data_IF_033619575788
#
_entry.id   IF_033619575788
#
_cell.length_a   1.000
_cell.length_b   1.000
_cell.length_c   1.000
_cell.angle_alpha   90.00
_cell.angle_beta   90.00
_cell.angle_gamma   90.00
#
_symmetry.space_group_name_H-M   'P 1'
#
loop_
_entity.id
_entity.type
_entity.pdbx_description
1 polymer ?
#
# COMPACT_ATOMS: atom_id res chain seq x y z
N UNK A 1 -29.65 -6.61 42.67
CA UNK A 1 -30.31 -5.29 41.46
C UNK A 1 -28.82 -5.06 41.10
N UNK A 2 -27.60 -5.73 40.22
CA UNK A 2 -26.36 -5.40 40.60
C UNK A 2 -25.62 -3.68 39.67
N UNK A 3 -25.47 -2.66 40.62
CA UNK A 3 -24.82 -1.87 39.89
C UNK A 3 -23.33 -2.13 39.75
N UNK A 4 -22.84 -2.18 38.43
CA UNK A 4 -21.29 -2.46 38.36
C UNK A 4 -21.46 -1.17 36.99
N UNK A 5 -20.95 -0.23 37.19
CA UNK A 5 -21.25 1.17 35.73
C UNK A 5 -19.78 0.52 36.11
N UNK A 6 -18.36 -0.07 34.80
CA UNK A 6 -17.59 0.63 34.68
C UNK A 6 -17.83 0.33 33.04
N UNK A 7 -17.84 1.20 32.24
CA UNK A 7 -17.91 1.58 30.53
C UNK A 7 -16.66 2.30 30.22
N UNK A 8 -15.77 0.53 30.40
CA UNK A 8 -14.15 1.07 29.79
C UNK A 8 -14.30 1.43 28.57
N UNK A 9 -13.94 2.65 28.66
CA UNK A 9 -13.57 3.28 27.20
C UNK A 9 -12.85 2.70 26.10
N UNK A 10 -13.40 1.97 24.76
CA UNK A 10 -13.46 1.30 24.17
C UNK A 10 -13.29 2.51 22.90
N UNK A 11 -12.04 3.48 22.25
CA UNK A 11 -12.00 3.55 21.10
C UNK A 11 -12.34 2.25 20.57
N UNK A 12 -13.61 2.11 20.36
CA UNK A 12 -13.83 1.49 19.17
C UNK A 12 -12.88 2.06 17.69
N UNK A 13 -11.38 1.96 17.92
CA UNK A 13 -10.75 1.96 16.39
C UNK A 13 -11.68 1.25 15.48
N UNK A 14 -12.41 2.02 14.79
CA UNK A 14 -13.19 1.74 13.25
C UNK A 14 -12.10 1.51 12.30
N UNK A 15 -11.42 0.09 12.34
CA UNK A 15 -10.68 -0.64 11.29
C UNK A 15 -10.99 0.28 9.93
N UNK A 16 -10.97 1.25 9.58
CA UNK A 16 -11.24 1.78 8.84
C UNK A 16 -10.39 1.62 7.57
N UNK A 17 -10.77 0.09 6.81
CA UNK A 17 -10.53 -0.13 5.59
C UNK A 17 -10.56 0.53 4.46
N UNK A 18 -9.96 1.70 4.37
CA UNK A 18 -9.78 2.56 3.24
C UNK A 18 -9.64 1.67 2.33
N UNK A 19 -10.31 1.20 1.55
CA UNK A 19 -11.11 0.24 0.16
C UNK A 19 -11.22 1.52 -0.72
N UNK A 20 -10.27 2.13 -0.80
CA UNK A 20 -10.07 3.31 -1.79
C UNK A 20 -10.53 3.16 -3.06
N UNK A 21 -12.06 3.22 -3.33
CA UNK A 21 -12.41 2.69 -5.34
C UNK A 21 -11.89 4.15 -5.36
N UNK A 22 -11.16 4.70 -5.53
CA UNK A 22 -10.24 5.55 -5.37
C UNK A 22 -8.59 5.15 -6.25
N UNK A 23 -8.44 4.92 -8.08
CA UNK A 23 -7.23 4.21 -8.09
C UNK A 23 -6.46 5.50 -9.07
N UNK A 24 -5.55 5.55 -8.57
CA UNK A 24 -4.93 6.71 -9.44
C UNK A 24 -4.73 6.40 -10.92
N UNK A 25 -4.49 7.44 -11.84
CA UNK A 25 -4.63 6.92 -13.17
C UNK A 25 -3.14 7.44 -13.88
N UNK A 26 -2.65 8.52 -13.26
CA UNK A 26 -1.26 9.71 -12.71
C UNK A 26 -0.16 8.57 -12.67
N UNK A 27 -0.18 7.86 -12.17
CA UNK A 27 1.12 6.84 -11.58
C UNK A 27 1.43 6.00 -12.95
N UNK A 28 2.62 6.29 -13.32
CA UNK A 28 3.40 5.53 -14.20
C UNK A 28 4.80 4.71 -13.56
N UNK A 29 4.92 3.73 -14.66
CA UNK A 29 6.53 2.83 -14.08
C UNK A 29 7.43 4.20 -14.10
N UNK A 30 8.37 3.81 -13.32
CA UNK A 30 9.61 4.60 -13.47
C UNK A 30 10.58 4.55 -14.46
N UNK A 31 10.33 2.89 -15.02
CA UNK A 31 11.23 2.33 -16.21
C UNK A 31 10.99 2.14 -17.34
N UNK A 32 9.61 1.69 -17.45
CA UNK A 32 8.99 2.06 -18.75
C UNK A 32 8.01 2.81 -19.37
N UNK A 33 7.35 3.73 -17.98
CA UNK A 33 6.48 4.38 -18.69
C UNK A 33 4.97 3.70 -18.50
N UNK A 34 4.95 2.65 -18.10
CA UNK A 34 3.47 1.89 -18.59
C UNK A 34 2.57 2.73 -17.49
N UNK A 35 1.47 2.74 -17.72
CA UNK A 35 0.55 3.52 -16.47
C UNK A 35 0.43 1.85 -15.65
N UNK A 36 0.07 2.14 -14.35
CA UNK A 36 0.27 1.38 -13.17
C UNK A 36 -1.36 0.98 -13.02
N UNK A 37 -1.92 -0.19 -12.63
CA UNK A 37 -3.32 -0.37 -12.12
C UNK A 37 -3.07 -0.37 -10.87
N UNK A 38 -4.53 -0.14 -10.13
CA UNK A 38 -4.90 -0.78 -8.97
C UNK A 38 -4.08 -0.19 -7.76
N UNK A 39 -3.74 1.28 -8.48
CA UNK A 39 -2.96 2.05 -7.30
C UNK A 39 -3.99 2.58 -6.67
N UNK A 40 -3.93 2.73 -5.73
CA UNK A 40 -4.80 4.21 -4.46
C UNK A 40 -4.51 5.11 -4.99
N UNK A 41 -5.49 6.17 -4.97
CA UNK A 41 -4.72 7.55 -5.25
C UNK A 41 -3.75 8.38 -4.20
N UNK A 42 -4.24 7.94 -3.16
CA UNK A 42 -3.59 8.68 -2.10
C UNK A 42 -2.04 8.39 -2.06
N UNK A 43 -1.40 7.34 -2.66
CA UNK A 43 -0.10 7.67 -3.27
C UNK A 43 0.41 8.64 -4.53
N UNK A 44 -0.58 9.39 -4.89
CA UNK A 44 -0.34 10.33 -5.86
C UNK A 44 0.79 11.33 -4.85
N UNK A 45 0.40 11.64 -3.78
CA UNK A 45 1.19 12.66 -2.76
C UNK A 45 2.19 11.99 -1.94
N UNK A 46 3.07 10.45 -2.86
CA UNK A 46 3.79 10.14 -1.87
C UNK A 46 4.99 9.54 -3.02
N UNK A 47 6.07 10.27 -2.27
CA UNK A 47 7.02 10.11 -3.69
C UNK A 47 7.93 8.79 -3.20
N UNK A 48 6.77 7.78 -4.21
CA UNK A 48 7.46 6.09 -4.27
C UNK A 48 8.25 5.75 -5.82
N UNK A 49 8.43 5.08 -5.51
CA UNK A 49 9.23 5.10 -6.76
C UNK A 49 8.52 3.70 -7.34
N UNK A 50 7.77 3.78 -8.26
CA UNK A 50 6.49 3.10 -8.63
C UNK A 50 7.10 2.16 -10.11
N UNK A 51 7.13 0.49 -9.91
CA UNK A 51 7.55 0.06 -11.30
C UNK A 51 6.28 -1.23 -11.26
N UNK A 52 6.28 -1.06 -12.97
CA UNK A 52 5.24 -2.13 -12.97
C UNK A 52 5.60 -3.97 -13.15
N UNK A 53 4.66 -4.76 -12.74
CA UNK A 53 4.58 -6.11 -12.46
C UNK A 53 6.02 -7.00 -13.45
N UNK A 54 6.29 -6.32 -14.70
CA UNK A 54 7.07 -6.86 -15.69
C UNK A 54 8.83 -6.16 -15.33
N UNK A 55 8.65 -4.78 -14.84
CA UNK A 55 10.17 -4.16 -14.84
C UNK A 55 10.39 -5.01 -13.32
N UNK A 56 9.66 -4.97 -12.38
CA UNK A 56 9.93 -6.10 -10.97
C UNK A 56 10.50 -7.29 -11.03
N UNK A 57 10.03 -7.90 -11.72
CA UNK A 57 10.29 -9.37 -12.39
C UNK A 57 11.88 -9.50 -12.84
N UNK A 58 11.81 -8.35 -13.66
CA UNK A 58 13.13 -8.11 -14.58
C UNK A 58 14.77 -7.77 -13.20
N UNK A 59 14.05 -6.83 -12.57
CA UNK A 59 14.97 -6.57 -11.39
C UNK A 59 15.15 -7.65 -10.18
N UNK A 60 14.45 -8.42 -10.14
CA UNK A 60 15.00 -9.63 -9.61
C UNK A 60 16.44 -10.02 -10.27
N UNK A 61 17.52 -8.92 -9.94
CA UNK A 61 19.03 -9.50 -10.21
C UNK A 61 19.06 -10.65 -8.84
N UNK A 62 19.55 -11.76 -9.27
CA UNK A 62 19.42 -12.65 -8.45
C UNK A 62 20.60 -12.19 -7.23
N UNK A 63 19.62 -12.02 -6.10
CA UNK A 63 20.38 -11.41 -4.77
C UNK A 63 21.74 -13.09 -4.86
N UNK A 64 22.09 -12.03 -5.13
CA UNK A 64 23.70 -12.74 -5.28
C UNK A 64 24.29 -13.23 -3.73
N UNK A 65 24.51 -14.51 -4.29
CA UNK A 65 25.41 -15.12 -1.96
C UNK A 65 25.08 -14.12 -1.18
N UNK A 66 24.93 -14.39 -0.15
CA UNK A 66 25.45 -14.29 0.63
C UNK A 66 26.52 -14.71 0.87
N UNK A 67 27.69 -14.28 0.14
CA UNK A 67 28.84 -14.87 0.61
C UNK A 67 28.65 -14.60 1.91
N UNK A 68 28.97 -15.68 2.97
CA UNK A 68 29.42 -16.05 4.28
C UNK A 68 28.78 -17.27 5.12
#
# INVERSE_FOLDING_TARGET
MTEFEQDDAAPKAGRDQYISTNYSNKIVCGICGAPLRNVPAMYEKVDIDWRCGKCLRRDKVTREESAE
#
